data_IF_641670354019
#
_entry.id   IF_641670354019
#
_cell.length_a   1.000
_cell.length_b   1.000
_cell.length_c   1.000
_cell.angle_alpha   90.00
_cell.angle_beta   90.00
_cell.angle_gamma   90.00
#
_symmetry.space_group_name_H-M   'P 1'
#
loop_
_entity.id
_entity.type
_entity.pdbx_description
1 polymer ?
#
# COMPACT_ATOMS: atom_id res chain seq x y z
N UNK A 1 25.71 14.48 56.32
CA UNK A 1 24.86 13.34 55.33
C UNK A 1 24.39 14.29 54.40
N UNK A 2 24.44 14.38 53.27
CA UNK A 2 24.16 14.86 51.93
C UNK A 2 23.82 14.20 51.25
N UNK A 3 22.20 13.96 51.00
CA UNK A 3 21.42 12.40 50.59
C UNK A 3 21.83 12.63 48.73
N UNK A 4 22.33 11.97 48.24
CA UNK A 4 22.16 12.30 46.73
C UNK A 4 21.07 11.67 45.92
N UNK A 5 20.11 12.25 45.29
CA UNK A 5 18.70 11.76 44.49
C UNK A 5 19.26 11.66 43.41
N UNK A 6 19.48 10.34 43.12
CA UNK A 6 19.66 9.76 41.52
C UNK A 6 18.53 10.03 40.61
N UNK A 7 18.12 10.83 40.01
CA UNK A 7 16.77 10.56 38.83
C UNK A 7 16.88 9.55 37.84
N UNK A 8 16.74 8.65 37.94
CA UNK A 8 16.49 7.67 36.89
C UNK A 8 15.70 8.13 35.88
N UNK A 9 16.31 8.45 34.48
CA UNK A 9 15.36 8.65 33.72
C UNK A 9 15.00 7.79 32.66
N UNK A 10 14.09 6.53 32.89
CA UNK A 10 13.70 5.65 31.56
C UNK A 10 13.44 6.50 30.54
N UNK A 11 14.00 6.41 29.71
CA UNK A 11 14.05 6.75 28.00
C UNK A 11 12.90 5.37 27.67
N UNK A 12 11.73 5.41 27.31
CA UNK A 12 10.77 4.72 26.36
C UNK A 12 11.37 4.86 24.94
N UNK A 13 11.67 3.60 24.72
CA UNK A 13 12.25 3.49 23.27
C UNK A 13 10.70 2.97 22.26
N UNK A 14 10.26 4.35 21.82
CA UNK A 14 8.91 4.07 21.54
C UNK A 14 9.42 3.95 19.40
N UNK A 15 9.28 2.31 19.22
CA UNK A 15 9.27 1.99 17.75
C UNK A 15 8.70 3.05 16.80
N UNK A 16 9.45 3.73 16.25
CA UNK A 16 8.18 4.34 15.29
C UNK A 16 7.74 3.43 14.20
N UNK A 17 6.51 2.90 13.87
CA UNK A 17 5.91 1.98 13.11
C UNK A 17 6.12 2.54 12.21
N UNK A 18 7.38 2.55 11.11
CA UNK A 18 6.91 3.53 9.41
C UNK A 18 6.13 2.89 8.58
N UNK A 19 4.52 3.21 8.79
CA UNK A 19 3.68 2.67 7.37
C UNK A 19 4.65 3.89 6.54
N UNK A 20 4.07 3.23 5.16
CA UNK A 20 4.13 3.99 3.96
C UNK A 20 3.11 4.11 2.80
N UNK A 21 2.98 5.39 2.78
CA UNK A 21 1.43 6.24 2.22
C UNK A 21 1.78 6.45 0.41
N UNK A 22 1.08 5.32 0.10
CA UNK A 22 0.53 5.39 -0.92
C UNK A 22 -0.44 6.16 -1.76
N UNK A 23 -0.65 7.33 -2.55
CA UNK A 23 -1.93 8.03 -2.90
C UNK A 23 -2.78 7.03 -4.03
N UNK A 24 -4.02 6.75 -3.49
CA UNK A 24 -5.21 6.28 -4.30
C UNK A 24 -5.75 7.34 -5.57
N UNK A 25 -6.11 6.92 -6.83
CA UNK A 25 -7.05 8.14 -7.25
C UNK A 25 -8.57 7.51 -7.37
N UNK A 26 -9.08 7.81 -7.02
CA UNK A 26 -10.73 8.18 -7.27
C UNK A 26 -11.43 9.14 -8.16
N UNK A 27 -12.94 8.78 -8.27
CA UNK A 27 -13.79 9.56 -8.99
C UNK A 27 -13.39 10.27 -10.23
N UNK A 28 -13.32 8.88 -11.04
CA UNK A 28 -12.71 9.61 -12.11
C UNK A 28 -12.04 10.27 -12.79
N UNK A 29 -10.92 9.99 -13.63
CA UNK A 29 -10.13 10.78 -13.83
C UNK A 29 -8.80 11.22 -13.15
N UNK A 30 -8.79 10.56 -11.72
CA UNK A 30 -8.31 10.83 -10.53
C UNK A 30 -8.59 12.23 -9.85
N UNK A 31 -9.89 12.87 -10.27
CA UNK A 31 -10.30 14.06 -9.59
C UNK A 31 -9.86 13.97 -8.25
N UNK A 32 -10.03 12.84 -7.32
CA UNK A 32 -9.60 12.98 -5.96
C UNK A 32 -8.47 11.74 -5.99
N UNK A 33 -7.91 12.17 -4.13
CA UNK A 33 -7.12 11.63 -4.23
C UNK A 33 -6.76 11.04 -2.68
N UNK A 34 -6.83 10.03 -2.02
CA UNK A 34 -6.41 9.70 -0.49
C UNK A 34 -5.46 8.96 -0.48
N UNK A 35 -4.41 9.34 0.81
CA UNK A 35 -3.45 8.28 1.32
C UNK A 35 -4.01 7.05 2.18
N UNK A 36 -3.62 5.66 1.41
CA UNK A 36 -3.55 4.50 1.96
C UNK A 36 -2.00 3.89 2.54
N UNK A 37 -2.06 4.01 3.79
CA UNK A 37 -1.18 3.79 4.89
C UNK A 37 -0.62 1.77 4.79
N UNK A 38 0.19 1.36 5.01
CA UNK A 38 0.66 0.02 5.13
C UNK A 38 1.69 -0.13 5.63
N UNK A 39 1.17 -0.95 6.56
CA UNK A 39 1.88 -0.93 8.07
C UNK A 39 3.02 -2.13 7.82
N UNK A 40 4.19 -2.39 8.58
CA UNK A 40 5.34 -3.38 8.48
C UNK A 40 4.62 -4.79 8.39
N UNK A 41 3.74 -5.37 9.37
CA UNK A 41 2.99 -7.02 9.16
C UNK A 41 2.83 -6.71 7.75
N UNK A 42 1.45 -6.02 6.75
CA UNK A 42 1.26 -5.91 5.49
C UNK A 42 2.20 -5.91 4.57
N UNK A 43 3.38 -4.77 4.77
CA UNK A 43 4.72 -5.23 3.84
C UNK A 43 5.74 -6.20 3.83
N UNK A 44 5.84 -6.83 5.00
CA UNK A 44 6.37 -8.13 5.55
C UNK A 44 5.99 -9.17 4.74
N UNK A 45 4.10 -9.48 4.55
CA UNK A 45 3.47 -10.48 3.59
C UNK A 45 3.50 -10.14 2.35
N UNK A 46 3.47 -8.81 1.86
CA UNK A 46 4.43 -8.38 0.54
C UNK A 46 5.03 -8.36 -0.13
N UNK A 47 6.22 -8.49 0.71
CA UNK A 47 7.66 -9.20 0.55
C UNK A 47 8.03 -10.70 0.42
N UNK A 48 7.23 -11.42 1.63
CA UNK A 48 7.68 -13.14 1.32
C UNK A 48 6.77 -13.37 0.31
N UNK A 49 5.62 -12.74 -0.30
CA UNK A 49 5.22 -13.08 -1.68
C UNK A 49 5.64 -13.38 -2.70
N UNK A 50 6.19 -12.41 -2.79
CA UNK A 50 7.15 -11.80 -3.66
C UNK A 50 8.25 -12.91 -3.66
N UNK A 51 9.28 -12.82 -2.22
CA UNK A 51 10.22 -13.30 -2.30
C UNK A 51 10.19 -15.16 -2.76
N UNK A 52 8.94 -15.44 -2.90
CA UNK A 52 8.56 -16.98 -3.37
C UNK A 52 8.56 -17.50 -4.55
N UNK A 53 8.75 -16.72 -5.74
CA UNK A 53 8.95 -16.66 -6.87
C UNK A 53 9.91 -17.66 -7.36
N UNK A 54 10.04 -17.87 -8.41
CA UNK A 54 11.69 -18.51 -8.86
C UNK A 54 11.64 -18.00 -9.99
N UNK A 55 10.38 -17.41 -10.85
CA UNK A 55 10.77 -16.63 -11.94
C UNK A 55 9.78 -15.70 -12.45
N UNK A 56 10.18 -14.89 -13.49
CA UNK A 56 9.08 -13.81 -14.28
C UNK A 56 7.69 -14.37 -14.10
N UNK A 57 7.54 -15.82 -14.83
CA UNK A 57 5.79 -16.14 -14.97
C UNK A 57 5.53 -15.79 -13.34
N UNK A 58 6.17 -16.90 -12.65
CA UNK A 58 5.65 -16.40 -10.72
C UNK A 58 5.82 -15.34 -10.07
N UNK A 59 6.39 -14.27 -10.38
CA UNK A 59 6.58 -12.81 -9.84
C UNK A 59 5.48 -12.18 -10.44
N UNK A 60 4.62 -12.20 -11.64
CA UNK A 60 3.86 -11.88 -12.17
C UNK A 60 2.70 -12.35 -11.92
N UNK A 61 2.57 -13.64 -11.37
CA UNK A 61 1.67 -14.12 -10.77
C UNK A 61 1.42 -13.90 -9.19
N UNK A 62 2.46 -13.59 -8.79
CA UNK A 62 2.86 -13.02 -7.22
C UNK A 62 2.45 -11.62 -7.21
N UNK A 63 2.50 -10.73 -8.14
CA UNK A 63 2.13 -9.44 -8.38
C UNK A 63 0.37 -9.28 -8.26
N UNK A 64 0.09 -10.01 -8.77
CA UNK A 64 -1.60 -9.74 -9.34
C UNK A 64 -2.27 -9.93 -7.46
N UNK A 65 -2.05 -11.08 -7.40
CA UNK A 65 -1.92 -11.24 -5.75
C UNK A 65 -1.93 -10.26 -4.59
N UNK A 66 -0.58 -9.53 -4.94
CA UNK A 66 -0.10 -8.77 -4.17
C UNK A 66 -0.79 -7.08 -4.25
N UNK A 67 -1.08 -7.31 -5.50
CA UNK A 67 -1.93 -5.94 -5.36
C UNK A 67 -3.72 -5.15 -5.50
N UNK A 68 -3.88 -6.82 -5.43
CA UNK A 68 -5.15 -7.04 -4.75
C UNK A 68 -5.19 -7.01 -3.23
N UNK A 69 -4.41 -7.46 -2.47
CA UNK A 69 -3.64 -7.23 -0.92
C UNK A 69 -4.04 -5.59 -0.90
N UNK A 70 -3.05 -4.86 -1.39
CA UNK A 70 -2.81 -3.63 -1.44
C UNK A 70 -4.13 -2.51 -1.75
N UNK A 71 -4.71 -3.08 -2.68
CA UNK A 71 -6.06 -2.29 -3.25
C UNK A 71 -7.05 -2.33 -1.90
N UNK A 72 -7.25 -4.04 -1.17
CA UNK A 72 -7.64 -4.52 -0.60
C UNK A 72 -7.84 -3.41 0.80
N UNK A 73 -6.69 -3.34 1.22
CA UNK A 73 -6.49 -2.51 2.21
C UNK A 73 -6.00 -1.16 2.08
N UNK A 74 -6.11 -0.63 0.79
CA UNK A 74 -6.49 0.79 0.36
C UNK A 74 -7.71 1.06 1.01
N UNK A 75 -8.84 0.28 0.17
CA UNK A 75 -10.51 0.14 0.01
C UNK A 75 -10.41 0.19 1.45
N UNK A 76 -9.97 -0.14 3.06
CA UNK A 76 -10.70 -0.27 3.97
C UNK A 76 -10.21 1.12 4.84
N UNK A 77 -9.19 2.00 4.08
CA UNK A 77 -8.63 2.98 4.86
C UNK A 77 -10.01 4.36 3.87
N UNK A 78 -9.95 4.20 2.48
CA UNK A 78 -10.20 5.46 1.37
C UNK A 78 -11.34 5.26 0.99
N UNK A 79 -12.22 6.02 0.25
CA UNK A 79 -13.55 5.85 -0.05
C UNK A 79 -13.15 4.99 -1.03
N UNK A 80 -12.19 4.22 -1.76
CA UNK A 80 -12.45 3.37 -3.07
C UNK A 80 -12.64 2.01 -2.42
N UNK A 81 -12.87 1.72 -1.44
CA UNK A 81 -13.92 0.61 -0.81
C UNK A 81 -15.30 0.41 -1.39
N UNK A 82 -15.71 1.75 -1.68
CA UNK A 82 -17.14 1.52 -2.61
C UNK A 82 -17.00 1.41 -3.96
N UNK A 83 -15.99 1.15 -4.45
CA UNK A 83 -15.73 0.95 -6.16
C UNK A 83 -16.42 -0.44 -6.42
N UNK A 84 -17.27 -0.05 -7.48
CA UNK A 84 -18.55 -1.61 -7.99
C UNK A 84 -17.14 -2.20 -9.52
N UNK A 85 -17.50 -3.21 -9.69
CA UNK A 85 -17.24 -3.62 -11.23
C UNK A 85 -18.29 -2.83 -12.32
N UNK A 86 -17.51 -1.79 -13.12
CA UNK A 86 -17.62 -1.68 -14.46
C UNK A 86 -18.46 -0.38 -14.21
N UNK A 87 -18.07 0.68 -15.13
CA UNK A 87 -18.21 1.65 -14.76
C UNK A 87 -19.27 2.35 -14.99
N UNK A 88 -20.70 1.56 -15.91
CA UNK A 88 -22.19 1.91 -15.57
C UNK A 88 -22.67 2.08 -13.99
N UNK A 89 -22.12 1.20 -13.63
CA UNK A 89 -23.24 0.90 -12.29
C UNK A 89 -22.82 1.66 -10.98
N UNK A 90 -21.83 2.39 -11.08
CA UNK A 90 -20.98 3.30 -10.51
C UNK A 90 -20.89 5.23 -10.66
N UNK A 91 -22.07 5.37 -11.55
CA UNK A 91 -22.22 6.86 -12.05
C UNK A 91 -22.76 7.88 -11.06
N UNK A 92 -22.82 7.79 -9.50
CA UNK A 92 -23.12 7.88 -8.50
C UNK A 92 -22.84 7.55 -7.47
N UNK A 93 -21.19 7.04 -7.28
CA UNK A 93 -20.67 6.32 -6.05
C UNK A 93 -19.46 7.20 -5.58
N UNK A 94 -18.97 7.75 -4.76
CA UNK A 94 -18.38 8.62 -3.86
C UNK A 94 -17.37 7.45 -3.61
N UNK A 95 -16.12 7.41 -4.90
CA UNK A 95 -14.91 6.38 -4.52
C UNK A 95 -15.33 5.69 -5.68
N UNK A 96 -15.59 5.57 -5.86
CA UNK A 96 -15.34 4.82 -7.83
C UNK A 96 -14.19 4.96 -8.42
N UNK A 97 -14.28 4.03 -9.17
CA UNK A 97 -12.41 3.96 -9.61
C UNK A 97 -13.04 3.60 -11.55
N UNK A 98 -12.38 4.61 -11.77
CA UNK A 98 -12.54 4.30 -13.74
C UNK A 98 -10.88 3.29 -14.25
N UNK A 99 -10.54 3.34 -15.34
CA UNK A 99 -9.34 2.69 -15.86
C UNK A 99 -7.99 3.71 -15.62
N UNK A 100 -8.69 4.99 -15.30
CA UNK A 100 -7.45 5.79 -15.35
C UNK A 100 -7.42 5.92 -13.60
N UNK A 101 -8.09 6.00 -12.56
CA UNK A 101 -8.13 5.76 -11.67
C UNK A 101 -7.15 4.29 -10.89
N UNK A 102 -7.91 3.28 -11.41
CA UNK A 102 -7.10 1.81 -11.30
C UNK A 102 -5.83 2.10 -11.90
N UNK A 103 -5.63 2.34 -13.25
CA UNK A 103 -3.57 2.00 -13.75
C UNK A 103 -3.20 3.11 -13.04
N UNK A 104 -3.92 4.15 -12.49
CA UNK A 104 -2.72 5.13 -12.03
C UNK A 104 -2.10 4.42 -10.38
N UNK A 105 -3.40 4.38 -10.09
CA UNK A 105 -3.24 3.58 -8.00
C UNK A 105 -2.18 2.47 -8.71
N UNK A 106 -2.46 2.08 -9.38
CA UNK A 106 -1.73 0.30 -9.90
C UNK A 106 -0.13 0.77 -9.72
N UNK A 107 -0.12 1.82 -10.69
CA UNK A 107 1.62 2.23 -11.19
C UNK A 107 2.34 2.54 -9.75
N UNK A 108 1.49 3.52 -9.22
CA UNK A 108 2.13 4.17 -7.49
C UNK A 108 2.12 2.99 -6.40
N UNK A 109 1.47 2.18 -6.50
CA UNK A 109 1.65 0.44 -5.80
C UNK A 109 2.75 -0.33 -6.04
N UNK A 110 2.95 -0.50 -7.69
CA UNK A 110 4.16 -0.86 -8.19
C UNK A 110 5.42 -0.16 -8.39
N UNK A 111 5.45 1.38 -7.92
CA UNK A 111 6.43 1.84 -7.79
C UNK A 111 7.07 1.79 -6.06
N UNK A 112 6.37 1.63 -5.22
CA UNK A 112 6.03 1.18 -4.11
C UNK A 112 7.07 -0.35 -4.08
N UNK A 113 6.90 -1.60 -4.56
CA UNK A 113 7.53 -2.67 -4.36
C UNK A 113 8.76 -2.77 -5.37
N UNK A 114 8.83 -1.40 -6.33
CA UNK A 114 10.18 -1.28 -6.52
C UNK A 114 10.93 -0.79 -5.94
N UNK A 115 10.37 0.37 -5.34
CA UNK A 115 11.65 0.98 -4.77
C UNK A 115 11.82 0.58 -3.02
N UNK A 116 10.92 -0.47 -3.16
CA UNK A 116 11.58 -1.39 -1.74
C UNK A 116 12.67 -2.81 -2.22
N UNK A 117 12.98 -2.54 -3.72
CA UNK A 117 13.34 -4.05 -4.37
C UNK A 117 13.12 -5.29 -3.96
N UNK A 118 12.00 -5.33 -4.13
CA UNK A 118 11.07 -6.33 -4.01
C UNK A 118 10.73 -7.01 -5.34
N UNK A 119 11.01 -6.67 -6.87
CA UNK A 119 11.00 -7.49 -8.24
C UNK A 119 12.22 -7.89 -8.20
N UNK A 120 12.75 -9.04 -8.62
CA UNK A 120 13.59 -9.52 -9.06
C UNK A 120 13.91 -9.89 -10.71
N UNK A 121 12.49 -10.18 -11.23
CA UNK A 121 11.99 -10.14 -12.87
C UNK A 121 11.86 -9.10 -14.10
N UNK A 122 10.89 -7.92 -13.33
CA UNK A 122 10.73 -7.06 -13.96
C UNK A 122 11.14 -5.84 -13.46
N UNK A 123 10.63 -4.85 -13.98
CA UNK A 123 11.07 -3.58 -13.73
C UNK A 123 9.40 -2.93 -14.28
N UNK A 124 8.98 -1.23 -13.50
CA UNK A 124 8.00 -0.87 -13.62
C UNK A 124 8.43 0.47 -14.92
N UNK A 125 7.56 0.32 -15.42
CA UNK A 125 7.81 1.39 -17.14
C UNK A 125 7.46 2.74 -16.92
#
# INVERSE_FOLDING_TARGET
>A
MKSIVVLVVLVAAASTVWAEAVRVCYNYGCLAEAAAEFDEPQLQRVSSRLAAADDAADERAALSVVVGWLLGWAGQQTPIGSDRGGNYADEAVYGRMDCIDHSTTTTRLLRLIERRGWLRFHRVL
#
